data_IF_215206198584
#
_entry.id   IF_215206198584
#
_cell.length_a   1.000
_cell.length_b   1.000
_cell.length_c   1.000
_cell.angle_alpha   90.00
_cell.angle_beta   90.00
_cell.angle_gamma   90.00
#
_symmetry.space_group_name_H-M   'P 1'
#
loop_
_entity.id
_entity.type
_entity.pdbx_description
1 polymer ?
#
# COMPACT_ATOMS: atom_id res chain seq x y z
N UNK A 1 -1.58 19.96 6.36
CA UNK A 1 -0.46 19.61 7.32
C UNK A 1 0.55 18.80 6.74
N UNK A 2 1.87 19.62 6.39
CA UNK A 2 2.95 19.03 5.58
C UNK A 2 3.50 18.09 6.76
N UNK A 3 3.91 17.25 5.97
CA UNK A 3 5.09 16.21 6.70
C UNK A 3 6.26 16.86 6.89
N UNK A 4 7.59 16.62 7.93
CA UNK A 4 8.28 17.17 8.26
C UNK A 4 9.52 16.13 8.73
N UNK A 5 10.57 16.05 8.61
CA UNK A 5 11.46 15.46 9.10
C UNK A 5 12.46 16.29 11.02
N UNK A 6 12.39 15.77 11.63
CA UNK A 6 12.65 16.17 12.61
C UNK A 6 14.13 15.09 12.77
N UNK A 7 15.58 15.84 12.87
CA UNK A 7 16.67 15.60 13.48
C UNK A 7 17.01 15.43 14.63
N UNK A 8 16.58 16.16 15.97
CA UNK A 8 16.82 16.61 16.78
C UNK A 8 17.57 15.73 18.10
N UNK A 9 16.99 14.34 17.49
CA UNK A 9 17.91 13.50 18.39
C UNK A 9 19.11 12.55 18.15
N UNK A 10 19.27 12.84 16.35
CA UNK A 10 20.15 12.35 16.01
C UNK A 10 21.76 12.91 16.31
N UNK A 11 21.63 14.09 17.01
CA UNK A 11 23.17 14.43 16.60
C UNK A 11 24.25 13.77 17.76
N UNK A 12 23.80 12.99 18.54
CA UNK A 12 24.83 12.11 19.26
C UNK A 12 25.28 10.88 18.54
N UNK A 13 24.53 10.80 17.50
CA UNK A 13 24.99 9.62 16.39
C UNK A 13 25.58 9.94 14.93
N UNK A 14 25.07 11.17 14.29
CA UNK A 14 25.35 11.81 13.45
C UNK A 14 26.24 12.72 13.30
N UNK A 15 27.10 12.93 12.28
CA UNK A 15 27.67 14.34 12.68
C UNK A 15 27.54 14.84 11.23
N UNK A 16 27.96 16.14 10.97
CA UNK A 16 27.47 17.05 9.84
C UNK A 16 28.12 16.54 8.97
N UNK A 17 29.25 16.12 9.36
CA UNK A 17 30.50 15.40 8.26
C UNK A 17 30.06 14.74 7.10
N UNK A 18 29.52 13.35 8.57
CA UNK A 18 28.86 11.96 7.51
C UNK A 18 27.79 12.48 6.88
N UNK A 19 26.88 13.93 7.06
CA UNK A 19 25.98 13.91 5.69
C UNK A 19 26.82 14.64 5.01
N UNK A 20 27.75 15.31 4.92
CA UNK A 20 28.74 15.86 3.61
C UNK A 20 29.25 14.95 2.46
N UNK A 21 29.32 13.62 3.20
CA UNK A 21 30.17 12.59 2.92
C UNK A 21 29.35 11.80 2.11
N UNK A 22 28.73 11.14 2.28
CA UNK A 22 26.93 10.62 1.97
C UNK A 22 26.29 11.15 0.74
N UNK A 23 26.20 13.08 0.79
CA UNK A 23 25.20 13.70 0.12
C UNK A 23 25.44 13.06 -2.15
N UNK A 24 27.37 13.28 -2.25
CA UNK A 24 27.35 12.66 -3.54
C UNK A 24 26.71 11.38 -3.93
N UNK A 25 26.60 10.40 -2.95
CA UNK A 25 25.83 9.05 -3.08
C UNK A 25 24.22 9.22 -3.49
N UNK A 26 23.47 10.35 -2.74
CA UNK A 26 22.21 11.26 -2.62
C UNK A 26 22.43 11.20 -3.66
N UNK A 27 23.34 11.98 -4.65
CA UNK A 27 23.19 12.69 -5.85
C UNK A 27 22.98 12.09 -7.19
N UNK A 28 23.65 10.63 -6.62
CA UNK A 28 23.84 9.78 -8.06
C UNK A 28 22.47 9.10 -7.93
N UNK A 29 21.89 8.94 -6.63
CA UNK A 29 20.43 7.95 -6.71
C UNK A 29 19.35 8.57 -7.12
N UNK A 30 19.26 9.89 -7.16
CA UNK A 30 18.45 10.91 -7.71
C UNK A 30 18.85 11.24 -9.58
N UNK A 31 20.02 11.40 -10.04
CA UNK A 31 19.97 10.67 -11.23
C UNK A 31 19.42 9.67 -11.81
N UNK A 32 19.90 8.61 -11.25
CA UNK A 32 19.24 7.59 -11.65
C UNK A 32 17.66 7.60 -11.35
N UNK A 33 16.79 7.62 -10.39
CA UNK A 33 15.62 7.81 -10.58
C UNK A 33 15.28 8.94 -11.59
N UNK A 34 15.85 9.72 -11.93
CA UNK A 34 14.81 10.52 -12.86
C UNK A 34 15.08 10.01 -14.20
N UNK A 35 16.22 9.31 -14.92
CA UNK A 35 16.63 8.71 -16.00
C UNK A 35 15.81 7.18 -16.20
N UNK A 36 15.07 6.76 -14.98
CA UNK A 36 15.30 5.72 -14.67
C UNK A 36 15.58 4.25 -15.01
N UNK A 37 16.81 4.30 -14.66
CA UNK A 37 18.07 3.62 -14.57
C UNK A 37 18.79 3.30 -13.34
N UNK A 38 18.79 1.86 -13.15
CA UNK A 38 19.40 1.26 -12.21
C UNK A 38 18.54 -0.11 -11.70
N UNK A 39 18.94 -0.73 -10.43
CA UNK A 39 18.23 -1.25 -9.79
C UNK A 39 16.47 -1.17 -9.77
N UNK A 40 15.98 -1.93 -10.23
CA UNK A 40 14.43 -1.48 -9.96
C UNK A 40 13.56 -0.38 -10.62
N UNK A 41 14.38 -0.35 -11.86
CA UNK A 41 13.60 0.57 -12.77
C UNK A 41 12.33 0.69 -13.45
N UNK A 42 12.32 -0.49 -13.57
CA UNK A 42 11.09 -1.45 -14.24
C UNK A 42 9.77 -1.24 -13.30
N UNK A 43 10.12 -0.90 -12.28
CA UNK A 43 8.47 -0.59 -11.22
C UNK A 43 9.00 0.94 -10.91
N UNK A 44 9.49 1.96 -11.18
CA UNK A 44 9.35 3.66 -10.99
C UNK A 44 8.15 4.30 -11.75
N UNK A 45 7.20 3.46 -11.81
CA UNK A 45 5.48 4.11 -12.49
C UNK A 45 4.83 4.75 -11.23
N UNK A 46 5.33 4.48 -10.24
CA UNK A 46 4.40 5.05 -9.04
C UNK A 46 4.50 6.69 -8.48
N UNK A 47 6.27 6.82 -9.06
CA UNK A 47 6.27 7.87 -8.80
C UNK A 47 5.56 8.86 -9.28
N UNK A 48 4.97 8.67 -10.70
CA UNK A 48 4.90 9.66 -11.64
C UNK A 48 3.00 9.64 -11.51
N UNK A 49 2.75 8.53 -11.27
CA UNK A 49 0.93 8.43 -10.64
C UNK A 49 0.27 9.63 -9.94
N UNK A 50 0.86 10.41 -9.52
CA UNK A 50 0.49 11.99 -8.65
C UNK A 50 -0.04 12.98 -9.99
N UNK A 51 1.15 12.71 -11.24
CA UNK A 51 0.78 13.44 -12.11
C UNK A 51 0.02 13.27 -13.41
N UNK A 52 0.16 11.75 -13.52
CA UNK A 52 -0.03 11.20 -14.85
C UNK A 52 -1.66 10.90 -14.21
N UNK A 53 -2.31 11.07 -13.60
CA UNK A 53 -3.52 10.48 -13.09
C UNK A 53 -4.98 11.12 -13.85
N UNK A 54 -5.81 10.15 -14.41
CA UNK A 54 -6.61 10.43 -15.64
C UNK A 54 -7.49 10.45 -14.74
N UNK A 55 -8.80 10.72 -14.14
CA UNK A 55 -9.98 10.48 -13.77
C UNK A 55 -10.68 9.63 -14.86
N UNK A 56 -10.86 9.56 -15.88
CA UNK A 56 -11.85 8.63 -16.76
C UNK A 56 -11.18 7.56 -16.99
N UNK A 57 -9.58 7.31 -17.04
CA UNK A 57 -8.84 5.91 -16.89
C UNK A 57 -8.87 5.43 -15.73
N UNK A 58 -9.44 5.88 -13.92
CA UNK A 58 -9.31 5.77 -12.71
C UNK A 58 -10.24 4.90 -12.49
N UNK A 59 -11.54 4.99 -13.01
CA UNK A 59 -12.67 4.17 -13.06
C UNK A 59 -12.64 2.69 -13.40
N UNK A 60 -11.08 2.34 -13.71
CA UNK A 60 -10.33 1.12 -14.23
C UNK A 60 -9.42 0.66 -13.60
N UNK A 61 -8.93 1.15 -12.39
CA UNK A 61 -7.85 0.79 -12.11
C UNK A 61 -7.75 0.20 -10.61
N UNK A 62 -7.25 -1.02 -9.84
CA UNK A 62 -7.13 -1.19 -8.40
C UNK A 62 -5.76 -2.08 -8.28
N UNK A 63 -5.81 -2.28 -6.78
CA UNK A 63 -5.05 -3.09 -6.04
C UNK A 63 -4.59 -3.85 -4.96
N UNK A 64 -3.20 -3.28 -4.21
CA UNK A 64 -2.91 -3.81 -3.12
C UNK A 64 -3.82 -3.54 -1.86
N UNK A 65 -3.98 -4.85 -1.51
CA UNK A 65 -5.00 -4.82 0.57
C UNK A 65 -4.11 -3.75 1.30
N UNK A 66 -3.02 -3.84 2.06
CA UNK A 66 -1.91 -3.37 3.32
C UNK A 66 -2.28 -1.94 2.69
N UNK A 67 -1.73 -1.29 1.45
CA UNK A 67 -1.62 0.47 1.21
C UNK A 67 -3.08 0.73 1.28
N UNK A 68 -4.43 0.27 0.68
CA UNK A 68 -5.96 0.77 0.85
C UNK A 68 -6.51 0.55 2.21
N UNK A 69 -6.07 -0.63 2.84
CA UNK A 69 -6.50 -0.29 4.44
C UNK A 69 -5.81 0.67 5.45
N UNK A 70 -4.76 1.04 5.00
CA UNK A 70 -4.20 1.65 6.02
C UNK A 70 -4.70 2.88 5.39
N UNK A 71 -5.08 3.56 4.70
CA UNK A 71 -5.64 5.01 4.35
C UNK A 71 -7.04 4.54 4.90
N UNK A 72 -7.61 3.59 4.74
CA UNK A 72 -9.42 3.69 4.88
C UNK A 72 -9.09 3.68 6.79
N UNK A 73 -8.12 2.90 7.32
CA UNK A 73 -8.13 2.78 8.89
C UNK A 73 -7.40 4.55 9.37
N UNK A 74 -6.18 5.27 8.78
CA UNK A 74 -5.84 5.84 8.91
C UNK A 74 -7.19 7.47 8.93
N UNK A 75 -7.61 7.26 7.69
CA UNK A 75 -8.84 8.53 7.56
C UNK A 75 -9.83 8.64 8.29
N UNK A 76 -10.52 7.21 8.40
CA UNK A 76 -11.95 6.91 9.07
C UNK A 76 -11.86 6.13 10.11
N UNK A 77 -10.79 5.58 10.74
CA UNK A 77 -10.70 5.20 12.11
C UNK A 77 -10.86 3.60 12.03
N UNK A 78 -10.53 2.72 13.15
CA UNK A 78 -10.83 1.09 13.25
C UNK A 78 -12.32 0.90 12.99
N UNK A 79 -12.94 1.71 13.45
CA UNK A 79 -14.72 1.00 13.94
C UNK A 79 -15.50 2.03 12.48
N UNK A 80 -15.03 1.83 11.25
CA UNK A 80 -15.59 2.85 10.43
C UNK A 80 -16.61 2.16 9.88
N UNK A 81 -16.71 0.52 9.74
CA UNK A 81 -17.56 0.10 10.05
C UNK A 81 -19.22 0.24 10.51
N UNK A 82 -18.95 0.27 11.57
CA UNK A 82 -19.55 0.21 12.74
C UNK A 82 -20.97 2.36 12.74
N UNK A 83 -19.46 3.11 12.95
CA UNK A 83 -19.49 4.33 12.71
C UNK A 83 -20.53 5.02 11.40
N UNK A 84 -19.97 4.95 10.55
CA UNK A 84 -20.11 4.82 9.28
C UNK A 84 -21.45 4.47 9.13
N UNK A 85 -22.38 5.20 8.06
CA UNK A 85 -23.72 4.59 7.24
C UNK A 85 -23.52 4.22 5.86
N UNK A 86 -22.27 4.59 5.43
CA UNK A 86 -22.06 4.33 4.09
C UNK A 86 -21.99 2.76 4.04
N UNK A 87 -21.27 2.35 2.60
CA UNK A 87 -20.67 0.96 2.39
C UNK A 87 -19.46 0.69 3.30
N UNK A 88 -20.18 -0.51 4.15
CA UNK A 88 -19.23 -1.20 4.72
C UNK A 88 -17.94 -2.07 3.85
N UNK A 89 -16.65 -1.77 4.55
CA UNK A 89 -15.65 -2.85 3.98
C UNK A 89 -14.62 -3.95 4.85
N UNK A 90 -15.16 -4.75 3.89
CA UNK A 90 -13.97 -5.72 4.53
C UNK A 90 -13.03 -6.21 3.46
N UNK A 91 -12.03 -6.61 4.07
CA UNK A 91 -10.63 -6.99 3.29
C UNK A 91 -10.27 -8.32 4.06
N UNK A 92 -10.51 -9.34 2.94
CA UNK A 92 -9.94 -10.73 2.79
C UNK A 92 -9.26 -11.23 1.61
N UNK A 93 -9.09 -12.58 1.93
CA UNK A 93 -7.61 -13.14 0.68
C UNK A 93 -6.24 -12.71 1.23
N UNK A 94 -5.91 -11.81 2.93
CA UNK A 94 -4.96 -11.76 3.22
C UNK A 94 -4.14 -12.97 4.46
N UNK A 95 -5.05 -13.98 4.36
CA UNK A 95 -4.64 -15.26 4.93
C UNK A 95 -5.41 -16.18 4.52
N UNK A 96 -4.97 -17.07 4.85
CA UNK A 96 -5.76 -18.62 4.42
C UNK A 96 -6.26 -19.23 5.30
N UNK A 97 -6.45 -18.21 6.85
CA UNK A 97 -7.02 -18.64 7.73
C UNK A 97 -8.67 -18.99 7.51
N UNK A 98 -8.98 -20.50 7.90
CA UNK A 98 -10.65 -20.67 7.49
C UNK A 98 -11.09 -19.74 8.74
N UNK A 99 -11.03 -19.42 10.06
CA UNK A 99 -12.13 -18.98 11.02
C UNK A 99 -11.97 -17.63 10.58
N UNK A 100 -10.96 -16.51 9.66
CA UNK A 100 -11.21 -15.15 9.64
C UNK A 100 -12.34 -15.26 8.59
N UNK A 101 -11.98 -16.33 7.62
CA UNK A 101 -12.81 -16.55 5.68
C UNK A 101 -14.14 -16.69 6.58
N UNK A 102 -14.79 -17.82 7.28
CA UNK A 102 -16.05 -18.19 8.04
C UNK A 102 -16.29 -16.44 9.12
N UNK A 103 -15.77 -15.93 9.42
CA UNK A 103 -16.32 -14.62 10.01
C UNK A 103 -16.72 -13.83 8.72
N UNK A 104 -15.95 -13.51 7.95
CA UNK A 104 -16.44 -12.65 6.83
C UNK A 104 -17.50 -13.53 5.98
N UNK A 105 -17.68 -14.41 5.80
CA UNK A 105 -18.96 -15.18 5.23
C UNK A 105 -19.99 -15.01 5.79
N UNK A 106 -20.31 -14.97 7.35
CA UNK A 106 -20.97 -15.15 8.49
C UNK A 106 -21.82 -13.52 8.17
N UNK A 107 -20.46 -12.37 7.98
CA UNK A 107 -20.94 -11.10 7.69
C UNK A 107 -22.00 -10.94 6.52
N UNK A 108 -21.47 -11.55 5.66
CA UNK A 108 -21.87 -11.40 4.22
C UNK A 108 -23.36 -11.93 4.00
N UNK A 109 -23.26 -13.08 4.04
CA UNK A 109 -24.36 -14.08 4.19
C UNK A 109 -25.90 -13.52 4.58
N UNK A 110 -26.75 -13.46 3.52
CA UNK A 110 -28.58 -12.78 3.71
C UNK A 110 -28.00 -11.24 3.32
N UNK A 111 -27.16 -10.78 3.12
CA UNK A 111 -26.81 -8.98 2.53
C UNK A 111 -26.60 -9.45 0.94
N UNK A 112 -26.78 -8.19 0.84
CA UNK A 112 -26.16 -7.43 -0.64
C UNK A 112 -24.93 -6.95 -0.41
N UNK A 113 -23.86 -8.02 -1.16
CA UNK A 113 -22.45 -7.30 -1.28
C UNK A 113 -21.90 -7.52 -2.73
N UNK A 114 -20.75 -7.00 -2.83
CA UNK A 114 -20.00 -6.83 -3.77
C UNK A 114 -19.13 -7.50 -3.60
N UNK A 115 -17.63 -7.97 -4.34
CA UNK A 115 -16.46 -8.58 -4.44
C UNK A 115 -15.86 -7.39 -5.07
N UNK A 116 -14.45 -6.84 -4.45
CA UNK A 116 -13.67 -6.98 -5.81
C UNK A 116 -12.26 -7.49 -5.61
N UNK A 117 -12.25 -8.21 -6.24
CA UNK A 117 -10.64 -9.48 -6.35
C UNK A 117 -9.88 -8.89 -7.05
N UNK A 118 -8.63 -8.93 -6.14
CA UNK A 118 -7.61 -7.99 -6.69
C UNK A 118 -6.39 -8.92 -6.94
N UNK A 119 -5.97 -9.10 -8.14
CA UNK A 119 -4.28 -9.81 -8.20
C UNK A 119 -3.89 -9.61 -9.68
N UNK A 120 -2.83 -9.54 -9.73
CA UNK A 120 -2.24 -9.04 -11.28
C UNK A 120 -2.09 -10.36 -12.19
N UNK A 121 -1.85 -11.30 -11.47
CA UNK A 121 -1.44 -12.70 -12.09
C UNK A 121 -2.66 -13.54 -12.48
N UNK A 122 -3.45 -12.90 -11.23
CA UNK A 122 -5.04 -13.90 -10.61
C UNK A 122 -4.56 -15.63 -10.23
N UNK A 123 -3.25 -15.80 -9.59
CA UNK A 123 -2.44 -16.96 -9.24
C UNK A 123 -2.20 -16.91 -7.80
N UNK A 124 -2.39 -15.73 -7.32
CA UNK A 124 -2.14 -15.47 -5.49
C UNK A 124 -2.79 -16.24 -4.97
N UNK A 125 -2.46 -17.66 -3.78
CA UNK A 125 -3.47 -18.65 -3.45
C UNK A 125 -4.10 -18.30 -2.66
N UNK A 126 -3.87 -17.48 -1.72
CA UNK A 126 -5.00 -16.49 -0.20
C UNK A 126 -5.96 -15.48 -1.57
N UNK A 127 -5.37 -14.69 -2.05
CA UNK A 127 -6.82 -14.29 -2.46
C UNK A 127 -7.84 -15.38 -3.30
N UNK A 128 -7.15 -16.02 -3.98
CA UNK A 128 -8.01 -17.03 -5.28
C UNK A 128 -8.83 -18.02 -4.14
N UNK A 129 -8.79 -18.63 -2.87
CA UNK A 129 -8.96 -19.06 -1.94
C UNK A 129 -10.48 -18.41 -1.72
N UNK A 130 -10.13 -17.30 -0.83
CA UNK A 130 -10.97 -16.41 -0.86
C UNK A 130 -12.26 -16.17 -1.60
N UNK A 131 -11.52 -15.79 -3.04
CA UNK A 131 -12.16 -15.25 -4.13
C UNK A 131 -13.81 -16.44 -4.51
N UNK A 132 -12.74 -17.87 -4.77
CA UNK A 132 -13.68 -18.90 -4.85
C UNK A 132 -15.20 -18.94 -4.02
N UNK A 133 -14.88 -18.50 -2.53
CA UNK A 133 -15.69 -18.93 -1.40
C UNK A 133 -17.04 -17.56 -1.51
N UNK A 134 -16.39 -16.65 -1.83
CA UNK A 134 -17.28 -15.72 -1.59
C UNK A 134 -18.03 -15.82 -2.88
N UNK A 135 -17.00 -15.63 -3.78
CA UNK A 135 -18.19 -16.17 -5.34
C UNK A 135 -19.32 -16.83 -5.62
N UNK A 136 -19.11 -17.85 -4.97
CA UNK A 136 -20.26 -19.30 -4.22
C UNK A 136 -20.97 -18.44 -3.50
N UNK A 137 -20.77 -18.17 -2.62
CA UNK A 137 -21.95 -17.77 -1.70
C UNK A 137 -22.58 -16.63 -2.79
N UNK A 138 -22.11 -15.95 -2.72
CA UNK A 138 -22.75 -14.61 -3.71
C UNK A 138 -23.51 -14.76 -4.84
N UNK A 139 -22.84 -15.94 -5.78
CA UNK A 139 -23.81 -16.99 -6.71
C UNK A 139 -25.16 -17.74 -6.00
N UNK A 140 -25.28 -18.38 -4.66
CA UNK A 140 -25.86 -18.64 -4.15
C UNK A 140 -27.14 -18.05 -3.93
N UNK A 141 -27.06 -17.20 -3.43
CA UNK A 141 -28.10 -16.03 -2.85
C UNK A 141 -28.29 -15.80 -3.74
N UNK A 142 -27.57 -14.65 -5.01
CA UNK A 142 -28.43 -14.00 -6.07
C UNK A 142 -28.58 -14.50 -7.25
N UNK A 143 -28.26 -15.78 -7.52
CA UNK A 143 -28.27 -16.33 -8.96
C UNK A 143 -26.62 -16.06 -9.51
N UNK A 144 -26.38 -16.39 -10.63
CA UNK A 144 -25.17 -16.45 -11.56
C UNK A 144 -25.15 -15.11 -12.42
N UNK A 145 -26.37 -14.81 -12.55
CA UNK A 145 -26.89 -13.19 -13.49
C UNK A 145 -26.12 -12.36 -12.33
N UNK A 146 -27.10 -12.00 -11.00
CA UNK A 146 -27.23 -10.54 -10.58
C UNK A 146 -25.53 -10.73 -9.87
N UNK A 147 -25.08 -12.18 -9.27
CA UNK A 147 -23.59 -12.20 -9.15
C UNK A 147 -22.49 -11.66 -9.95
N UNK A 148 -22.98 -11.95 -11.54
CA UNK A 148 -21.88 -11.05 -12.06
C UNK A 148 -21.74 -9.88 -11.93
N UNK A 149 -23.18 -8.66 -12.03
CA UNK A 149 -22.83 -7.29 -11.69
C UNK A 149 -22.07 -7.17 -10.67
N UNK A 150 -21.91 -7.79 -9.51
CA UNK A 150 -21.39 -7.46 -8.44
C UNK A 150 -20.16 -7.61 -8.33
N UNK A 151 -18.98 -8.23 -9.22
CA UNK A 151 -17.71 -8.87 -9.28
C UNK A 151 -17.11 -8.03 -10.21
N UNK A 152 -15.81 -7.26 -9.47
CA UNK A 152 -15.11 -6.30 -9.79
C UNK A 152 -13.90 -7.07 -10.26
N UNK A 153 -13.10 -7.28 -11.20
CA UNK A 153 -11.78 -7.41 -11.27
C UNK A 153 -10.48 -6.46 -11.57
N UNK A 154 -9.53 -6.71 -10.90
CA UNK A 154 -8.20 -5.90 -10.69
C UNK A 154 -7.17 -6.37 -10.35
N UNK A 155 -7.03 -6.42 -12.01
CA UNK A 155 -6.04 -7.11 -12.88
C UNK A 155 -4.76 -7.12 -13.90
N UNK A 156 -4.04 -7.78 -14.69
CA UNK A 156 -3.16 -6.99 -15.49
C UNK A 156 -4.58 -6.73 -16.75
N UNK A 157 -3.47 -5.74 -17.28
CA UNK A 157 -4.59 -5.54 -18.53
C UNK A 157 -5.07 -6.46 -19.64
N UNK A 158 -4.18 -7.55 -19.89
CA UNK A 158 -4.55 -8.30 -21.05
C UNK A 158 -3.95 -10.03 -20.78
N UNK A 159 -3.51 -10.05 -19.55
CA UNK A 159 -2.80 -11.47 -19.77
C UNK A 159 -3.44 -12.06 -17.87
N UNK A 160 -3.08 -12.97 -17.86
CA UNK A 160 -3.46 -13.77 -16.84
C UNK A 160 -4.92 -14.22 -16.16
N UNK A 161 -5.17 -15.08 -15.04
CA UNK A 161 -5.97 -16.16 -15.10
C UNK A 161 -7.24 -15.27 -14.83
N UNK A 162 -7.17 -14.77 -14.03
CA UNK A 162 -7.93 -13.71 -13.35
C UNK A 162 -8.88 -12.74 -14.46
N UNK A 163 -7.98 -12.00 -15.42
CA UNK A 163 -8.59 -11.30 -16.20
C UNK A 163 -9.09 -12.13 -17.74
N UNK A 164 -8.50 -13.06 -18.10
CA UNK A 164 -9.37 -14.16 -19.15
C UNK A 164 -10.76 -14.55 -18.33
N UNK A 165 -10.49 -14.75 -16.76
CA UNK A 165 -11.87 -15.30 -16.37
C UNK A 165 -12.97 -14.30 -16.19
N UNK A 166 -12.07 -13.02 -15.86
CA UNK A 166 -13.39 -11.62 -16.03
C UNK A 166 -13.77 -11.08 -17.24
N UNK A 167 -13.05 -11.21 -18.43
CA UNK A 167 -13.30 -11.38 -19.87
C UNK A 167 -14.76 -12.50 -19.96
N UNK A 168 -14.39 -13.90 -19.84
CA UNK A 168 -15.36 -14.43 -19.95
C UNK A 168 -16.87 -14.63 -19.30
N UNK A 169 -16.35 -13.68 -18.32
CA UNK A 169 -17.87 -13.46 -17.57
C UNK A 169 -18.50 -11.99 -17.63
N UNK A 170 -17.67 -11.15 -18.56
CA UNK A 170 -17.92 -10.20 -18.53
C UNK A 170 -18.08 -9.16 -17.50
N UNK A 171 -17.19 -9.23 -16.02
CA UNK A 171 -16.88 -8.40 -14.78
C UNK A 171 -16.44 -7.04 -15.34
N UNK A 172 -16.71 -5.63 -14.93
CA UNK A 172 -15.80 -4.72 -14.89
C UNK A 172 -13.78 -5.18 -14.32
N UNK A 173 -13.48 -4.64 -15.44
CA UNK A 173 -11.97 -4.82 -15.10
C UNK A 173 -11.22 -3.64 -14.79
N UNK A 174 -10.03 -3.73 -13.79
CA UNK A 174 -9.49 -2.50 -13.72
C UNK A 174 -8.16 -2.67 -13.85
N UNK A 175 -7.00 -1.97 -14.12
CA UNK A 175 -5.78 -2.10 -14.47
C UNK A 175 -5.05 -2.29 -13.24
N UNK A 176 -4.14 -3.06 -13.24
CA UNK A 176 -2.85 -2.55 -12.71
C UNK A 176 -1.41 -2.55 -13.49
N UNK A 177 -1.16 -1.20 -13.25
CA UNK A 177 -0.31 -1.00 -14.33
C UNK A 177 1.21 -1.64 -13.99
N UNK A 178 1.65 -2.01 -15.08
CA UNK A 178 2.84 -2.41 -15.53
C UNK A 178 4.81 -2.66 -14.53
N UNK A 179 4.26 -1.24 -14.66
CA UNK A 179 5.63 -0.93 -13.84
C UNK A 179 5.29 -0.19 -12.76
N UNK A 180 4.13 -0.32 -11.97
CA UNK A 180 4.04 -0.48 -10.84
C UNK A 180 3.77 -1.81 -9.67
N UNK A 181 4.40 -1.77 -8.70
CA UNK A 181 4.78 -3.48 -8.37
C UNK A 181 3.75 -3.39 -6.72
N UNK A 182 3.33 -4.40 -6.37
CA UNK A 182 1.67 -4.44 -5.52
C UNK A 182 2.22 -3.05 -4.26
N UNK A 183 3.34 -3.87 -3.55
CA UNK A 183 3.89 -2.44 -1.92
C UNK A 183 3.63 -1.34 -2.99
N UNK A 184 3.59 -0.55 -3.71
CA UNK A 184 3.61 0.57 -4.07
C UNK A 184 2.65 0.86 -4.97
N UNK A 185 1.69 0.36 -4.98
CA UNK A 185 -0.08 0.26 -5.68
C UNK A 185 -0.96 1.04 -5.23
N UNK A 186 -1.00 1.58 -4.26
CA UNK A 186 -2.11 2.66 -3.62
C UNK A 186 -2.67 3.31 -3.94
N UNK A 187 -1.45 4.40 -4.69
CA UNK A 187 -2.26 5.47 -5.08
C UNK A 187 -2.50 5.27 -6.76
N UNK A 188 -2.58 3.88 -7.15
CA UNK A 188 -2.92 3.30 -8.79
C UNK A 188 -4.42 2.64 -7.98
N UNK A 189 -5.87 2.31 -8.97
CA UNK A 189 -6.75 2.00 -8.60
C UNK A 189 -7.01 0.87 -7.50
N UNK A 190 -5.86 0.28 -7.54
CA UNK A 190 -5.10 -0.82 -6.10
C UNK A 190 -5.95 -0.63 -4.97
N UNK A 191 -5.38 0.86 -4.86
CA UNK A 191 -5.93 1.44 -3.16
C UNK A 191 -7.21 2.09 -3.45
N UNK A 192 -7.20 3.16 -4.75
CA UNK A 192 -7.82 3.90 -4.59
C UNK A 192 -9.32 3.50 -5.28
N UNK A 193 -9.10 2.44 -5.72
CA UNK A 193 -11.03 1.86 -5.89
C UNK A 193 -11.89 1.50 -4.60
N UNK A 194 -10.80 0.73 -3.67
CA UNK A 194 -11.83 0.34 -1.98
C UNK A 194 -11.44 1.74 -1.46
N UNK A 195 -10.33 2.46 -1.46
CA UNK A 195 -10.75 3.80 -0.87
C UNK A 195 -11.66 5.14 -0.97
N UNK A 196 -12.15 5.11 -2.78
CA UNK A 196 -13.30 5.80 -2.88
C UNK A 196 -14.65 4.82 -2.08
N UNK A 197 -14.72 3.91 -2.56
CA UNK A 197 -15.71 2.87 -1.84
C UNK A 197 -16.35 3.04 -0.11
N UNK A 198 -15.17 3.43 0.41
CA UNK A 198 -14.86 3.84 1.45
C UNK A 198 -15.65 5.63 1.84
N UNK A 199 -16.25 5.97 0.54
CA UNK A 199 -16.44 7.14 0.86
C UNK A 199 -15.16 8.70 1.33
N UNK A 200 -14.13 7.82 0.76
CA UNK A 200 -12.96 9.21 1.30
C UNK A 200 -12.75 9.89 -0.26
N UNK A 201 -12.29 10.57 -0.26
CA UNK A 201 -11.99 11.74 -1.51
C UNK A 201 -10.66 11.24 -2.31
N UNK A 202 -10.94 10.84 -3.49
CA UNK A 202 -9.16 10.51 -4.04
C UNK A 202 -8.79 11.68 -4.76
N UNK A 203 -9.71 12.41 -4.72
CA UNK A 203 -9.14 14.11 -5.71
C UNK A 203 -7.99 14.30 -4.48
N UNK A 204 -8.34 14.53 -3.37
CA UNK A 204 -7.74 15.07 -2.15
C UNK A 204 -6.33 14.20 -2.03
N UNK A 205 -6.74 12.95 -1.64
CA UNK A 205 -5.76 11.93 -1.72
C UNK A 205 -4.66 12.34 -3.01
N UNK A 206 -4.74 12.18 -4.06
CA UNK A 206 -3.69 11.90 -5.30
C UNK A 206 -3.15 13.90 -5.06
N UNK A 207 -4.13 14.64 -4.89
CA UNK A 207 -3.31 16.37 -4.43
C UNK A 207 -2.81 16.69 -3.29
N UNK A 208 -2.80 15.37 -2.55
CA UNK A 208 -1.65 15.20 -1.23
C UNK A 208 -0.33 14.57 -1.85
N UNK A 209 -0.41 13.62 -2.46
CA UNK A 209 0.32 12.81 -3.15
C UNK A 209 1.47 13.81 -4.42
N UNK A 210 0.43 14.12 -5.02
CA UNK A 210 1.14 14.94 -6.02
C UNK A 210 1.75 16.54 -5.40
N UNK A 211 1.24 17.32 -4.45
CA UNK A 211 2.03 17.73 -3.82
C UNK A 211 3.20 17.36 -3.00
N UNK A 212 3.21 16.21 -2.65
CA UNK A 212 4.43 15.46 -2.11
C UNK A 212 5.60 15.31 -3.14
N UNK A 213 4.94 14.91 -4.31
CA UNK A 213 5.88 14.22 -5.38
C UNK A 213 6.54 15.56 -5.85
N UNK A 214 5.62 16.72 -5.89
CA UNK A 214 6.94 17.68 -6.02
C UNK A 214 8.23 18.77 -5.15
N UNK A 215 7.34 18.26 -4.13
CA UNK A 215 8.34 18.50 -2.54
C UNK A 215 9.60 17.66 -2.66
N UNK A 216 9.42 16.93 -3.01
CA UNK A 216 10.10 15.43 -2.46
C UNK A 216 10.91 15.30 -3.76
N UNK A 217 10.63 15.51 -5.20
CA UNK A 217 11.34 15.31 -6.25
C UNK A 217 13.07 16.46 -6.44
N UNK A 218 13.09 17.57 -5.85
CA UNK A 218 14.05 18.95 -5.54
C UNK A 218 15.07 17.71 -4.90
N UNK A 219 16.03 18.28 -5.82
CA UNK A 219 17.71 17.28 -5.00
C UNK A 219 18.10 19.15 -4.40
N UNK A 220 18.02 18.57 -3.31
CA UNK A 220 18.46 19.58 -2.09
C UNK A 220 19.04 18.84 -0.76
N UNK A 221 19.99 19.25 0.01
CA UNK A 221 20.09 18.93 1.49
C UNK A 221 19.11 18.91 2.54
N UNK A 222 18.32 19.93 1.51
CA UNK A 222 16.73 20.24 2.78
C UNK A 222 16.52 19.35 2.31
N UNK A 223 16.08 18.18 1.25
CA UNK A 223 14.78 17.40 1.25
C UNK A 223 14.63 16.14 2.25
N UNK A 224 13.85 16.53 3.11
CA UNK A 224 13.72 15.57 3.90
C UNK A 224 13.42 13.85 3.95
N UNK A 225 13.25 13.73 2.59
CA UNK A 225 12.87 12.17 1.70
C UNK A 225 14.51 11.79 1.51
N UNK A 226 15.31 12.96 1.28
CA UNK A 226 16.70 12.37 0.99
C UNK A 226 17.32 12.36 2.16
N UNK A 227 17.09 13.27 3.56
CA UNK A 227 18.03 13.10 4.23
C UNK A 227 17.56 12.06 5.08
N UNK A 228 16.36 11.39 5.27
CA UNK A 228 16.03 10.30 5.73
C UNK A 228 16.74 9.11 4.97
N UNK A 229 16.71 9.02 3.92
CA UNK A 229 17.75 8.01 3.00
C UNK A 229 18.98 8.05 3.26
N UNK A 230 19.79 9.18 3.76
CA UNK A 230 21.01 9.26 4.39
C UNK A 230 21.18 8.94 5.76
N UNK A 231 20.29 9.51 6.48
CA UNK A 231 20.29 8.56 8.02
C UNK A 231 20.60 7.33 7.79
N UNK A 232 19.37 6.76 7.23
CA UNK A 232 19.25 4.99 7.41
C UNK A 232 20.58 4.35 6.64
N UNK A 233 21.00 5.04 5.55
CA UNK A 233 22.34 4.36 5.05
C UNK A 233 23.67 4.90 5.90
N UNK A 234 23.61 5.72 6.82
CA UNK A 234 24.76 6.19 7.61
C UNK A 234 24.13 5.37 9.37
N UNK A 235 23.19 5.02 9.65
CA UNK A 235 22.93 4.18 10.66
C UNK A 235 23.40 2.67 10.49
N UNK A 236 22.78 2.58 9.18
CA UNK A 236 23.25 1.28 9.08
C UNK A 236 24.77 1.06 8.93
N UNK A 237 25.16 1.36 8.37
CA UNK A 237 27.05 1.78 8.04
C UNK A 237 27.60 1.95 9.47
N UNK A 238 27.27 2.04 10.22
CA UNK A 238 27.67 2.25 11.92
C UNK A 238 26.71 0.71 12.96
N UNK A 239 26.39 0.02 11.74
CA UNK A 239 25.69 -1.56 12.20
C UNK A 239 24.42 -1.37 12.82
N UNK A 240 23.62 -0.54 12.68
CA UNK A 240 22.12 -0.25 13.20
C UNK A 240 21.70 -1.00 11.94
N UNK A 241 21.05 -2.65 12.65
CA UNK A 241 20.51 -3.17 11.41
C UNK A 241 19.23 -3.58 11.61
N UNK A 242 18.22 -2.56 12.68
CA UNK A 242 16.72 -2.56 12.95
C UNK A 242 16.33 -1.04 12.86
N UNK A 243 15.63 -1.26 11.72
CA UNK A 243 14.56 0.42 12.05
C UNK A 243 12.89 0.13 12.40
N UNK A 244 12.87 0.75 13.71
CA UNK A 244 11.46 1.16 13.93
C UNK A 244 10.39 1.60 14.05
N UNK A 245 9.02 1.76 12.87
CA UNK A 245 8.27 2.53 13.22
C UNK A 245 7.74 2.70 14.31
N UNK A 246 7.25 3.66 15.08
CA UNK A 246 6.35 3.56 16.03
C UNK A 246 5.45 4.58 15.95
N UNK A 247 3.91 4.41 16.43
CA UNK A 247 3.26 5.37 16.80
C UNK A 247 2.22 5.07 17.86
N UNK A 248 1.76 6.65 18.32
CA UNK A 248 0.50 6.41 19.63
C UNK A 248 -1.02 6.52 19.18
N UNK A 249 -0.98 6.34 17.56
CA UNK A 249 -2.17 6.97 17.43
C UNK A 249 -2.59 5.10 16.02
N UNK A 250 -3.30 4.56 17.17
CA UNK A 250 -3.64 3.11 16.76
C UNK A 250 -4.41 3.16 15.66
N UNK A 251 -5.49 4.06 15.07
CA UNK A 251 -5.58 3.96 13.47
C UNK A 251 -4.60 4.20 12.02
N UNK A 252 -3.19 4.27 13.07
CA UNK A 252 -1.99 3.88 12.10
C UNK A 252 -1.43 2.68 12.05
N UNK A 253 -2.15 1.74 12.72
CA UNK A 253 -1.22 0.30 12.70
C UNK A 253 -0.96 -0.33 11.36
N UNK A 254 -1.76 -0.29 10.31
CA UNK A 254 -1.84 -0.75 9.37
C UNK A 254 -0.92 0.18 8.42
N UNK A 255 -0.96 1.49 8.50
CA UNK A 255 0.26 2.10 8.09
C UNK A 255 1.67 1.57 8.49
N UNK A 256 1.84 1.44 9.58
CA UNK A 256 3.49 0.74 10.36
C UNK A 256 3.35 -1.27 9.49
N UNK A 257 2.38 -1.77 9.56
CA UNK A 257 2.42 -2.94 8.80
C UNK A 257 2.73 -2.65 7.35
N UNK A 258 1.90 -1.54 6.26
CA UNK A 258 2.63 -1.47 4.69
C UNK A 258 4.24 -1.05 5.04
N UNK A 259 4.52 0.01 5.85
CA UNK A 259 5.74 0.28 5.86
C UNK A 259 7.19 -1.22 5.83
N UNK A 260 6.84 -1.92 6.75
CA UNK A 260 7.37 -3.27 7.01
C UNK A 260 7.53 -4.41 4.93
N UNK A 261 6.25 -4.35 4.53
CA UNK A 261 5.89 -4.47 3.22
C UNK A 261 7.03 -3.87 2.68
N UNK A 262 6.95 -3.01 2.43
CA UNK A 262 7.49 -1.65 1.60
C UNK A 262 9.35 -1.93 2.00
N UNK A 263 9.80 -1.81 2.73
CA UNK A 263 10.85 -1.56 3.04
C UNK A 263 11.30 -3.19 3.44
N UNK A 264 10.69 -4.24 3.71
CA UNK A 264 11.35 -5.52 3.63
C UNK A 264 11.62 -6.17 2.20
N UNK A 265 10.10 -5.58 1.25
CA UNK A 265 10.43 -6.45 -0.10
C UNK A 265 11.27 -5.57 -1.04
N UNK A 266 11.63 -4.42 -0.56
CA UNK A 266 12.37 -3.25 -1.30
C UNK A 266 13.66 -3.69 -0.98
N UNK A 267 14.02 -3.57 0.30
CA UNK A 267 15.30 -4.01 0.77
C UNK A 267 16.24 -4.74 0.98
N UNK A 268 15.54 -5.93 1.63
CA UNK A 268 15.68 -6.98 2.19
C UNK A 268 16.23 -8.10 0.98
N UNK A 269 17.01 -7.83 0.35
CA UNK A 269 17.92 -8.50 -0.68
C UNK A 269 19.65 -8.81 -0.36
N UNK A 270 19.78 -10.06 -0.79
CA UNK A 270 21.24 -10.51 -0.58
C UNK A 270 21.53 -10.51 1.17
N UNK A 271 20.99 -10.24 2.05
CA UNK A 271 20.81 -10.74 3.18
C UNK A 271 21.56 -8.84 3.85
N UNK A 272 21.18 -8.39 3.00
CA UNK A 272 21.57 -6.65 3.37
C UNK A 272 20.21 -6.15 3.36
N UNK A 273 20.09 -4.68 3.74
CA UNK A 273 19.40 -4.03 4.11
C UNK A 273 18.92 -3.39 6.05
N UNK A 274 17.94 -2.78 6.17
CA UNK A 274 17.59 -2.30 7.53
C UNK A 274 16.27 -3.50 7.68
N UNK A 275 16.17 -3.95 8.63
CA UNK A 275 15.17 -5.09 9.30
C UNK A 275 13.69 -3.89 9.81
N UNK A 276 12.75 -4.25 8.84
CA UNK A 276 11.68 -3.24 9.47
C UNK A 276 10.66 -3.61 10.01
N UNK A 277 10.57 -3.16 11.42
CA UNK A 277 10.03 -3.30 12.57
C UNK A 277 8.91 -2.35 13.21
N UNK A 278 7.88 -2.34 13.39
CA UNK A 278 6.77 -1.56 14.31
C UNK A 278 6.30 -1.91 15.58
N UNK A 279 6.39 -0.38 16.13
CA UNK A 279 5.07 -0.74 17.51
C UNK A 279 3.82 0.50 17.45
N UNK A 280 3.27 -0.26 18.12
CA UNK A 280 2.03 0.66 18.57
C UNK A 280 1.94 1.30 20.33
N UNK A 281 2.26 2.45 20.60
CA UNK A 281 2.03 2.70 21.77
C UNK A 281 1.02 3.62 21.92
N UNK A 282 0.41 3.31 23.30
CA UNK A 282 0.78 3.12 24.47
C UNK A 282 1.28 1.38 24.80
N UNK A 283 0.46 0.51 24.00
CA UNK A 283 0.45 -0.88 24.32
C UNK A 283 2.36 -1.55 24.40
N UNK A 284 2.76 -1.34 23.14
CA UNK A 284 4.12 -1.77 23.19
C UNK A 284 4.90 -1.24 23.98
N UNK A 285 4.41 -0.58 24.97
CA UNK A 285 5.85 0.50 25.76
C UNK A 285 5.61 -0.52 26.65
N UNK A 286 4.82 -1.77 27.18
CA UNK A 286 4.64 -2.31 28.35
C UNK A 286 5.89 -4.06 27.43
N UNK A 287 5.93 -3.97 26.36
CA UNK A 287 6.81 -4.64 25.72
C UNK A 287 8.04 -4.47 25.09
N UNK A 288 7.69 -3.96 23.99
CA UNK A 288 9.35 -3.51 22.51
C UNK A 288 9.92 -2.44 23.66
N UNK A 289 8.96 -1.54 24.38
CA UNK A 289 9.37 0.05 24.84
C UNK A 289 10.49 -0.65 26.08
N UNK A 290 10.23 -1.71 26.68
CA UNK A 290 11.20 -2.09 27.99
C UNK A 290 12.44 -2.90 27.45
N UNK A 291 12.69 -3.21 26.39
CA UNK A 291 13.88 -3.55 25.95
C UNK A 291 15.14 -2.65 25.64
#
# INVERSE_FOLDING_TARGET
MSLALNTKHLSSFIKEEEYQAIYPQVEAAHKMLEAKNGPGNDFLGWMYLPRDYDKDEFARIGGSYLGARAVVEAVKGQFHNELDNGLKIYFCGNSISPTYLNDIIALCKGKRFSINVISKSGTTTETSLAFRVLRKLLEDEMGVEEANKRIYATTDRAKGTLKQLADAQGWPTFVVPDDVGGRYSVLSAVGLLPIAAAGISIDDLMKGAADAMERFSVLSPDNDAYKYAAIRNILYRKGKSVEILECYEPNFTLMNEWYKQLFGESEGKDNKGLFPASCIFSTDLHSMGQF
#
